data_IF_588844879292
#
_entry.id   IF_588844879292
#
_cell.length_a   1.000
_cell.length_b   1.000
_cell.length_c   1.000
_cell.angle_alpha   90.00
_cell.angle_beta   90.00
_cell.angle_gamma   90.00
#
_symmetry.space_group_name_H-M   'P 1'
#
loop_
_entity.id
_entity.type
_entity.pdbx_description
1 polymer ?
#
# COMPACT_ATOMS: atom_id res chain seq x y z
N UNK A 1 26.13 9.09 -11.69
CA UNK A 1 24.98 8.48 -11.55
C UNK A 1 24.78 7.52 -10.69
N UNK A 2 26.04 6.10 -10.59
CA UNK A 2 25.52 5.07 -9.95
C UNK A 2 26.07 5.93 -8.50
N UNK A 3 27.04 6.59 -7.96
CA UNK A 3 27.26 6.75 -6.70
C UNK A 3 25.67 7.97 -6.05
N UNK A 4 25.17 8.75 -7.06
CA UNK A 4 23.78 9.21 -6.53
C UNK A 4 22.55 8.11 -6.00
N UNK A 5 22.74 7.10 -7.14
CA UNK A 5 21.68 6.10 -6.43
C UNK A 5 21.72 5.10 -4.90
N UNK A 6 23.25 4.74 -5.04
CA UNK A 6 24.24 4.13 -3.61
C UNK A 6 23.91 5.47 -2.37
N UNK A 7 23.42 6.65 -2.68
CA UNK A 7 23.85 7.45 -1.78
C UNK A 7 22.47 7.33 -0.57
N UNK A 8 22.91 6.45 0.62
CA UNK A 8 22.17 6.15 1.85
C UNK A 8 21.24 7.67 2.69
N UNK A 9 21.97 8.77 2.14
CA UNK A 9 21.41 10.12 2.88
C UNK A 9 19.93 10.75 1.95
N UNK A 10 19.74 10.16 1.18
CA UNK A 10 18.37 10.77 0.27
C UNK A 10 17.42 9.95 0.46
N UNK A 11 16.41 10.89 1.38
CA UNK A 11 14.92 10.32 1.41
C UNK A 11 14.01 10.48 0.05
N UNK A 12 14.23 9.59 -0.10
CA UNK A 12 13.91 9.19 -1.03
C UNK A 12 12.39 9.14 -1.19
N UNK A 13 11.68 8.78 -0.11
CA UNK A 13 10.40 9.00 0.38
C UNK A 13 9.41 10.36 0.53
N UNK A 14 10.70 11.42 0.97
CA UNK A 14 10.11 12.72 1.03
C UNK A 14 10.18 13.15 -0.18
N UNK A 15 11.46 13.11 -1.16
CA UNK A 15 11.71 13.46 -2.37
C UNK A 15 10.66 13.62 -3.46
N UNK A 16 9.84 11.93 -3.59
CA UNK A 16 8.84 11.71 -4.49
C UNK A 16 7.17 12.34 -4.02
N UNK A 17 7.29 12.11 -2.83
CA UNK A 17 5.67 12.74 -2.00
C UNK A 17 5.64 14.49 -2.41
N UNK A 18 6.83 15.05 -2.12
CA UNK A 18 6.94 16.45 -2.32
C UNK A 18 6.92 16.80 -3.85
N UNK A 19 7.72 16.38 -4.84
CA UNK A 19 7.60 16.20 -6.26
C UNK A 19 6.32 15.86 -7.03
N UNK A 20 5.36 14.89 -6.20
CA UNK A 20 4.17 14.63 -6.18
C UNK A 20 3.45 15.75 -6.00
N UNK A 21 3.09 15.72 -4.91
CA UNK A 21 2.70 17.17 -4.38
C UNK A 21 2.14 18.36 -5.57
N UNK A 22 4.07 18.58 -5.60
CA UNK A 22 3.93 19.89 -6.34
C UNK A 22 3.35 20.02 -7.70
N UNK A 23 3.25 18.90 -8.24
CA UNK A 23 2.68 18.68 -9.35
C UNK A 23 1.05 18.62 -9.18
N UNK A 24 0.51 17.76 -8.33
CA UNK A 24 -0.94 17.81 -8.41
C UNK A 24 -1.41 19.21 -7.93
N UNK A 25 -0.88 20.29 -6.98
CA UNK A 25 -1.27 20.84 -6.21
C UNK A 25 -1.11 22.22 -7.69
N UNK A 26 -0.10 22.41 -8.29
CA UNK A 26 0.76 23.55 -9.52
C UNK A 26 -0.18 23.21 -10.60
N UNK A 27 0.01 22.15 -10.82
CA UNK A 27 -1.07 21.56 -12.38
C UNK A 27 -2.03 21.08 -12.55
N UNK A 28 -2.07 20.00 -11.68
CA UNK A 28 -3.63 19.29 -11.69
C UNK A 28 -4.85 19.71 -11.34
N UNK A 29 -4.94 19.89 -9.96
CA UNK A 29 -5.72 20.86 -8.88
C UNK A 29 -6.26 22.02 -9.57
N UNK A 30 -6.06 22.83 -10.50
CA UNK A 30 -6.15 24.39 -10.91
C UNK A 30 -7.19 23.86 -12.02
N UNK A 31 -6.77 22.79 -12.52
CA UNK A 31 -7.66 22.11 -13.51
C UNK A 31 -9.03 21.81 -13.24
N UNK A 32 -9.43 21.34 -11.85
CA UNK A 32 -10.18 19.94 -11.54
C UNK A 32 -11.16 21.54 -11.02
N UNK A 33 -12.29 20.90 -10.97
CA UNK A 33 -13.77 20.91 -10.08
C UNK A 33 -13.29 21.16 -8.49
N UNK A 34 -14.01 21.89 -8.03
CA UNK A 34 -14.04 22.11 -6.15
C UNK A 34 -14.77 20.54 -6.09
N UNK A 35 -15.40 20.10 -6.42
CA UNK A 35 -16.86 19.21 -6.28
C UNK A 35 -15.89 17.57 -6.72
N UNK A 36 -14.55 17.59 -7.06
CA UNK A 36 -13.88 16.93 -7.53
C UNK A 36 -13.61 15.92 -6.35
N UNK A 37 -13.70 14.55 -6.36
CA UNK A 37 -13.49 13.46 -5.37
C UNK A 37 -12.02 12.98 -5.67
N UNK A 38 -11.02 13.47 -5.01
CA UNK A 38 -9.64 12.65 -5.02
C UNK A 38 -9.25 11.22 -4.27
N UNK A 39 -9.02 10.47 -4.06
CA UNK A 39 -8.37 9.06 -3.82
C UNK A 39 -6.98 8.73 -3.84
N UNK A 40 -6.57 8.17 -2.70
CA UNK A 40 -5.63 7.50 -2.46
C UNK A 40 -5.38 5.99 -2.74
N UNK A 41 -4.45 5.24 -3.45
CA UNK A 41 -4.96 4.09 -4.41
C UNK A 41 -3.48 3.40 -3.51
N UNK A 42 -3.72 2.27 -2.56
CA UNK A 42 -2.86 1.48 -2.52
C UNK A 42 -2.75 0.26 -2.60
N UNK A 43 -1.81 -0.45 -3.37
CA UNK A 43 -1.70 -1.76 -4.50
C UNK A 43 0.23 -2.42 -3.78
N UNK A 44 -0.58 -3.44 -4.00
CA UNK A 44 1.19 -4.52 -3.27
C UNK A 44 1.13 -5.12 -5.28
N UNK A 45 2.18 -5.39 -5.88
CA UNK A 45 2.82 -5.85 -6.93
C UNK A 45 3.88 -6.75 -6.55
N UNK A 46 4.28 -8.06 -6.79
CA UNK A 46 5.44 -8.77 -6.97
C UNK A 46 6.33 -8.46 -7.62
N UNK A 47 7.33 -7.72 -7.58
CA UNK A 47 8.55 -7.34 -7.65
C UNK A 47 10.02 -8.79 -8.41
N UNK A 48 10.00 -9.42 -8.93
CA UNK A 48 10.27 -10.56 -8.97
C UNK A 48 11.95 -10.39 -9.37
N UNK A 49 12.94 -10.88 -9.07
CA UNK A 49 14.07 -10.43 -9.19
C UNK A 49 15.04 -12.33 -8.72
N UNK A 50 14.42 -13.34 -9.14
CA UNK A 50 14.68 -15.33 -9.43
C UNK A 50 16.40 -14.93 -9.38
N UNK A 51 16.87 -14.40 -10.82
CA UNK A 51 18.18 -14.10 -11.41
C UNK A 51 19.37 -14.03 -10.36
N UNK A 52 18.96 -12.82 -9.19
CA UNK A 52 19.59 -12.01 -8.64
C UNK A 52 20.17 -13.12 -6.83
N UNK A 53 21.48 -13.24 -6.78
CA UNK A 53 21.75 -13.40 -5.92
C UNK A 53 22.69 -12.50 -4.90
N UNK A 54 23.15 -11.39 -5.11
CA UNK A 54 23.34 -10.55 -4.21
C UNK A 54 22.98 -8.85 -3.88
N UNK A 55 21.42 -9.34 -4.12
CA UNK A 55 20.47 -7.97 -3.95
C UNK A 55 20.05 -8.04 -2.43
N UNK A 56 20.90 -6.87 -2.09
CA UNK A 56 20.42 -6.61 -0.39
C UNK A 56 19.23 -6.75 -0.18
N UNK A 57 18.88 -7.04 1.03
CA UNK A 57 17.17 -7.98 1.56
C UNK A 57 16.18 -9.00 0.86
N UNK A 58 16.93 -8.99 -0.47
CA UNK A 58 15.99 -10.25 -0.81
C UNK A 58 15.61 -11.32 -0.19
N UNK A 59 14.57 -11.38 -0.36
CA UNK A 59 13.73 -12.57 0.06
C UNK A 59 12.77 -13.15 -0.99
N UNK A 60 12.97 -14.45 -0.29
CA UNK A 60 12.06 -15.83 -0.89
C UNK A 60 10.56 -15.30 -0.42
N UNK A 61 9.39 -15.07 -1.32
CA UNK A 61 8.14 -14.69 -1.12
C UNK A 61 7.48 -15.99 -1.84
N UNK A 62 6.46 -16.12 -1.57
CA UNK A 62 4.98 -16.67 -2.71
C UNK A 62 4.29 -15.88 -3.02
N UNK A 63 4.67 -16.60 -4.14
CA UNK A 63 3.25 -15.69 -5.18
C UNK A 63 1.97 -16.83 -5.47
N UNK A 64 0.69 -15.62 -4.64
CA UNK A 64 -0.57 -16.11 -4.49
C UNK A 64 -1.08 -16.38 -5.49
N UNK A 65 -0.69 -15.78 -7.01
CA UNK A 65 -1.09 -15.66 -7.97
C UNK A 65 -1.20 -17.02 -8.64
N UNK A 66 0.70 -17.27 -8.62
CA UNK A 66 0.94 -18.23 -9.56
C UNK A 66 0.95 -19.62 -8.67
N UNK A 67 1.15 -19.80 -7.49
CA UNK A 67 1.28 -20.59 -6.66
C UNK A 67 2.51 -20.89 -6.37
N UNK A 68 3.59 -20.10 -6.25
CA UNK A 68 4.42 -20.64 -6.72
C UNK A 68 5.31 -19.86 -5.47
N UNK A 69 6.98 -20.08 -5.19
CA UNK A 69 7.88 -19.26 -4.10
C UNK A 69 8.92 -18.44 -5.57
N UNK A 70 8.93 -17.18 -5.97
CA UNK A 70 10.23 -16.79 -5.94
C UNK A 70 11.01 -15.94 -5.05
N UNK A 71 11.94 -15.55 -5.77
CA UNK A 71 12.90 -14.27 -5.02
C UNK A 71 12.53 -12.92 -5.45
N UNK A 72 12.64 -11.99 -4.45
CA UNK A 72 12.16 -10.43 -4.90
C UNK A 72 12.02 -9.83 -4.11
N UNK A 73 11.13 -9.12 -4.27
CA UNK A 73 10.10 -7.75 -3.30
C UNK A 73 8.53 -8.13 -3.37
N UNK A 74 7.81 -7.26 -2.45
CA UNK A 74 6.49 -7.16 -2.89
C UNK A 74 6.27 -5.74 -2.84
N UNK A 75 6.47 -4.75 -4.25
CA UNK A 75 6.38 -3.46 -4.07
C UNK A 75 4.71 -3.07 -3.79
N UNK A 76 4.77 -2.69 -2.68
CA UNK A 76 3.69 -1.49 -2.10
C UNK A 76 3.82 -0.07 -2.83
N UNK A 77 2.97 0.43 -3.50
CA UNK A 77 2.60 1.63 -4.13
C UNK A 77 1.80 1.94 -3.55
N UNK A 78 1.97 3.70 -3.53
CA UNK A 78 1.14 4.41 -2.97
C UNK A 78 0.66 5.53 -4.23
N UNK A 79 -0.88 5.69 -5.21
CA UNK A 79 -0.52 6.18 -5.94
C UNK A 79 -2.04 7.39 -5.48
N UNK A 80 -2.52 8.70 -6.34
CA UNK A 80 -2.75 9.56 -5.94
C UNK A 80 -3.75 9.43 -7.27
N UNK A 81 -5.29 9.65 -7.31
CA UNK A 81 -6.08 9.98 -8.10
C UNK A 81 -7.09 11.00 -8.25
N UNK A 82 -7.66 11.61 -8.81
CA UNK A 82 -9.05 12.32 -9.26
C UNK A 82 -9.63 11.56 -10.33
N UNK A 83 -9.81 10.17 -10.54
CA UNK A 83 -10.53 9.86 -11.46
C UNK A 83 -10.35 9.76 -12.63
N UNK A 84 -9.17 10.81 -13.14
CA UNK A 84 -9.53 10.87 -14.42
C UNK A 84 -7.71 10.71 -15.06
N UNK A 85 -7.01 11.14 -13.86
CA UNK A 85 -5.60 10.98 -13.98
C UNK A 85 -5.13 10.13 -12.96
N UNK A 86 -4.48 9.77 -12.83
CA UNK A 86 -3.22 8.73 -12.02
C UNK A 86 -1.97 9.19 -11.92
N UNK A 87 -1.42 9.14 -10.92
CA UNK A 87 0.00 9.95 -10.35
C UNK A 87 0.61 8.90 -9.23
N UNK A 88 1.51 8.38 -9.46
CA UNK A 88 2.65 7.41 -8.62
C UNK A 88 3.32 8.72 -7.87
N UNK A 89 2.96 8.37 -5.89
CA UNK A 89 3.49 9.19 -5.03
C UNK A 89 5.12 8.17 -4.69
N UNK A 90 4.62 7.11 -4.16
CA UNK A 90 6.12 6.49 -3.67
C UNK A 90 5.56 5.12 -3.93
N UNK A 91 6.53 4.52 -3.10
CA UNK A 91 6.60 2.98 -3.05
C UNK A 91 7.66 2.41 -2.12
N UNK A 92 7.50 1.36 -1.48
CA UNK A 92 8.19 0.75 -0.90
C UNK A 92 8.62 -0.67 -1.46
N UNK A 93 10.12 -1.37 -1.68
CA UNK A 93 10.18 -2.74 -1.60
C UNK A 93 10.12 -3.14 -0.60
N UNK A 94 9.09 -3.83 -0.28
CA UNK A 94 9.13 -4.75 0.84
C UNK A 94 9.31 -6.30 0.84
N UNK A 95 10.47 -5.99 1.79
CA UNK A 95 10.78 -8.07 1.74
C UNK A 95 10.15 -8.40 3.10
N UNK A 96 10.92 -9.39 3.76
CA UNK A 96 10.18 -9.77 4.97
C UNK A 96 10.66 -9.80 6.39
N UNK A 97 9.55 -9.48 7.29
CA UNK A 97 10.18 -9.55 8.63
C UNK A 97 10.92 -10.90 9.00
N UNK A 98 10.34 -11.84 8.82
CA UNK A 98 10.61 -13.16 8.73
C UNK A 98 12.68 -13.17 8.19
N UNK A 99 13.31 -13.49 9.12
CA UNK A 99 14.82 -12.98 8.85
C UNK A 99 15.00 -15.11 7.90
N UNK A 100 14.27 -15.86 8.20
CA UNK A 100 14.64 -16.97 7.31
C UNK A 100 14.14 -16.97 6.44
N UNK A 101 13.25 -16.22 5.80
CA UNK A 101 12.97 -16.37 4.33
C UNK A 101 13.73 -15.05 3.43
N UNK A 102 14.50 -14.43 4.36
CA UNK A 102 15.76 -13.58 3.80
C UNK A 102 17.07 -14.37 2.68
N UNK A 103 17.31 -14.26 2.45
CA UNK A 103 18.33 -14.85 1.22
C UNK A 103 19.52 -13.85 1.85
N UNK A 104 19.31 -12.40 1.63
CA UNK A 104 20.41 -11.83 2.24
C UNK A 104 20.10 -10.52 3.03
N UNK A 105 20.92 -10.32 4.10
CA UNK A 105 20.84 -9.33 5.07
C UNK A 105 20.91 -7.83 4.51
N UNK A 106 20.75 -7.13 5.19
CA UNK A 106 20.74 -5.69 5.48
C UNK A 106 22.30 -5.64 5.72
N UNK A 107 23.70 -4.29 4.97
CA UNK A 107 24.70 -4.12 5.51
C UNK A 107 24.28 -3.43 7.15
N UNK A 108 25.18 -3.15 8.11
CA UNK A 108 25.31 -2.58 8.83
C UNK A 108 25.59 -1.05 8.97
N UNK A 109 24.64 -0.57 9.53
CA UNK A 109 24.69 1.25 9.49
C UNK A 109 24.56 1.92 10.40
N UNK A 110 24.71 3.36 10.09
CA UNK A 110 23.96 4.55 11.89
C UNK A 110 22.99 4.60 11.72
N UNK A 111 22.14 3.74 12.49
CA UNK A 111 20.26 3.78 12.95
C UNK A 111 20.18 5.28 12.30
N UNK A 112 20.55 6.11 12.52
CA UNK A 112 20.22 7.48 12.64
C UNK A 112 19.70 8.19 11.01
N UNK A 113 20.44 7.36 10.00
CA UNK A 113 20.61 7.56 9.14
C UNK A 113 19.27 7.15 8.35
N UNK A 114 19.03 8.16 6.83
CA UNK A 114 17.76 7.53 6.04
C UNK A 114 17.75 6.31 6.04
N UNK A 115 19.01 6.15 5.67
CA UNK A 115 18.95 4.60 4.97
C UNK A 115 18.79 3.38 5.40
N UNK A 116 18.74 3.69 6.83
CA UNK A 116 18.53 2.43 8.10
C UNK A 116 17.44 2.39 7.81
N UNK A 117 16.58 3.86 8.51
CA UNK A 117 15.24 4.33 8.44
C UNK A 117 14.61 2.93 7.40
N UNK A 118 14.95 3.54 6.04
CA UNK A 118 14.21 2.52 4.88
C UNK A 118 14.35 1.28 4.73
N UNK A 119 15.78 0.56 5.18
CA UNK A 119 15.57 -0.90 5.17
C UNK A 119 14.81 -1.23 6.50
N UNK A 120 14.69 -0.66 7.45
CA UNK A 120 13.45 -1.01 8.56
C UNK A 120 12.12 -1.33 8.35
N UNK A 121 12.11 -0.33 7.29
CA UNK A 121 10.33 -0.14 6.85
C UNK A 121 10.36 -1.37 5.57
N UNK A 122 11.74 -1.66 4.70
CA UNK A 122 11.30 -2.35 3.95
C UNK A 122 11.06 -3.83 4.75
N UNK A 123 11.40 -3.72 6.08
CA UNK A 123 11.12 -5.45 6.74
C UNK A 123 9.80 -5.31 7.40
N UNK A 124 8.94 -4.01 7.60
CA UNK A 124 7.94 -4.69 8.10
C UNK A 124 6.66 -4.94 7.13
N UNK A 125 5.67 -4.87 8.03
CA UNK A 125 4.30 -5.50 7.66
C UNK A 125 4.17 -4.06 6.52
N UNK A 126 3.36 -4.87 4.94
CA UNK A 126 2.82 -3.91 4.16
C UNK A 126 1.82 -2.96 4.61
N UNK A 127 0.79 -3.34 5.35
CA UNK A 127 0.15 -2.33 6.35
C UNK A 127 0.58 -1.37 7.02
N UNK A 128 1.91 -1.40 8.07
CA UNK A 128 2.51 -1.09 8.86
C UNK A 128 3.12 0.56 7.77
N UNK A 129 3.53 -0.37 6.75
CA UNK A 129 4.36 0.73 5.65
C UNK A 129 3.23 1.68 5.39
N UNK A 130 2.02 1.02 4.77
CA UNK A 130 0.99 1.95 4.08
C UNK A 130 0.32 3.35 5.06
N UNK A 131 0.71 3.00 6.14
CA UNK A 131 0.42 4.14 7.40
C UNK A 131 1.35 5.19 7.25
N UNK A 132 2.98 4.66 7.35
CA UNK A 132 4.05 5.68 7.09
C UNK A 132 3.78 6.53 5.31
N UNK A 133 3.09 5.61 4.21
CA UNK A 133 3.32 6.43 3.06
C UNK A 133 2.00 7.58 3.46
N UNK A 134 1.40 7.12 4.10
CA UNK A 134 -0.43 8.10 4.33
C UNK A 134 0.07 9.28 5.19
N UNK A 135 0.87 8.66 6.08
CA UNK A 135 1.31 9.92 7.23
C UNK A 135 2.06 11.22 5.98
N UNK A 136 3.47 10.48 5.40
CA UNK A 136 4.09 11.37 4.51
C UNK A 136 3.44 12.37 3.93
N UNK A 137 2.19 11.15 2.78
CA UNK A 137 1.32 12.63 1.93
C UNK A 137 0.45 13.25 3.12
N UNK A 138 0.17 13.03 3.60
CA UNK A 138 -1.02 13.65 4.77
C UNK A 138 -0.07 14.91 5.13
N UNK A 139 1.03 14.78 5.23
CA UNK A 139 2.12 16.00 6.10
C UNK A 139 2.65 16.99 4.35
N UNK A 140 2.48 16.25 2.92
CA UNK A 140 2.56 17.17 2.02
C UNK A 140 1.55 18.03 1.63
N UNK A 141 0.42 17.55 2.41
CA UNK A 141 -1.26 18.06 2.14
C UNK A 141 -1.39 17.85 0.40
N UNK A 142 -1.25 16.54 0.21
CA UNK A 142 -1.92 16.14 -1.00
C UNK A 142 -3.65 15.84 -0.42
N UNK A 143 -4.24 16.49 -1.63
CA UNK A 143 -5.54 16.48 -0.81
C UNK A 143 -6.23 14.63 -1.59
N UNK A 144 -7.00 14.49 -0.55
CA UNK A 144 -7.86 13.20 -0.87
C UNK A 144 -8.95 12.84 0.37
N UNK A 145 -10.12 12.26 0.11
CA UNK A 145 -11.15 11.97 0.63
C UNK A 145 -11.20 10.70 1.15
N UNK A 146 -10.42 9.39 0.12
CA UNK A 146 -10.30 8.22 0.39
C UNK A 146 -9.54 7.42 0.11
N UNK A 147 -9.28 5.87 0.75
CA UNK A 147 -8.59 5.51 1.06
C UNK A 147 -8.66 4.09 -0.34
N UNK A 148 -8.31 3.77 -1.09
CA UNK A 148 -8.74 2.48 -1.87
C UNK A 148 -7.86 1.47 -1.51
N UNK A 149 -7.99 0.54 -1.13
CA UNK A 149 -7.79 -1.06 -0.51
C UNK A 149 -8.34 -1.89 -1.12
N UNK A 150 -7.30 -3.08 -1.78
CA UNK A 150 -7.76 -4.24 -1.91
C UNK A 150 -7.68 -5.18 -0.15
N UNK A 151 -8.43 -6.10 0.01
CA UNK A 151 -8.65 -6.98 0.41
C UNK A 151 -7.30 -7.70 1.54
N UNK A 152 -5.86 -7.19 1.06
CA UNK A 152 -5.14 -7.39 1.85
C UNK A 152 -4.65 -6.57 2.85
N UNK A 153 -5.44 -5.33 2.62
CA UNK A 153 -5.00 -4.47 3.41
C UNK A 153 -6.10 -3.91 4.22
N UNK A 154 -7.37 -4.72 4.09
CA UNK A 154 -8.82 -4.10 4.92
C UNK A 154 -8.94 -4.89 6.11
N UNK A 155 -7.96 -5.05 7.36
CA UNK A 155 -7.82 -5.67 8.40
C UNK A 155 -8.13 -4.60 9.14
N UNK A 156 -9.09 -4.68 10.28
CA UNK A 156 -9.84 -3.66 11.17
C UNK A 156 -8.88 -2.57 11.78
N UNK A 157 -7.85 -2.72 12.04
CA UNK A 157 -6.78 -2.18 12.65
C UNK A 157 -6.01 -1.33 11.49
N UNK A 158 -5.90 -1.77 10.25
CA UNK A 158 -5.90 -0.67 9.10
C UNK A 158 -6.53 0.20 8.91
N UNK A 159 -7.81 -0.16 9.00
CA UNK A 159 -8.97 0.55 8.22
C UNK A 159 -9.48 1.42 10.02
N UNK A 160 -9.46 1.11 10.59
CA UNK A 160 -9.73 1.89 11.96
C UNK A 160 -8.32 3.35 12.36
N UNK A 161 -7.02 3.19 11.64
CA UNK A 161 -5.97 3.93 11.77
C UNK A 161 -5.53 4.87 10.57
N UNK A 162 -6.41 4.13 9.53
CA UNK A 162 -6.58 5.34 8.15
C UNK A 162 -7.72 6.26 8.36
N UNK A 163 -8.83 5.66 9.25
CA UNK A 163 -9.99 6.04 9.70
C UNK A 163 -9.52 7.94 10.70
N UNK A 164 -8.61 6.93 11.91
CA UNK A 164 -8.11 8.25 12.91
C UNK A 164 -7.35 9.18 11.56
N UNK A 165 -6.98 8.63 10.54
CA UNK A 165 -5.64 9.93 9.91
C UNK A 165 -6.81 10.89 9.36
N UNK A 166 -7.96 10.47 9.13
CA UNK A 166 -9.12 11.61 8.79
C UNK A 166 -9.49 11.08 7.32
N UNK A 167 -9.17 9.85 7.04
CA UNK A 167 -9.94 9.44 5.49
C UNK A 167 -10.89 8.22 5.46
N UNK A 168 -12.00 8.54 4.75
CA UNK A 168 -12.61 7.01 4.45
C UNK A 168 -12.42 5.94 3.54
N UNK A 169 -11.99 4.56 3.81
CA UNK A 169 -12.09 3.99 3.39
C UNK A 169 -12.98 3.17 2.54
N UNK A 170 -12.34 2.78 0.94
CA UNK A 170 -13.18 2.00 -0.19
C UNK A 170 -12.44 0.73 -0.10
N UNK A 171 -13.10 -0.13 -0.02
CA UNK A 171 -11.98 -1.40 -0.33
C UNK A 171 -12.63 -3.01 -0.30
N UNK A 172 -12.23 -3.78 -0.85
CA UNK A 172 -12.16 -5.09 -0.90
C UNK A 172 -11.88 -5.76 0.37
N UNK A 173 -13.21 -6.59 1.38
CA UNK A 173 -13.32 -6.74 2.74
C UNK A 173 -12.40 -8.01 2.30
N UNK A 174 -11.80 -8.67 3.35
CA UNK A 174 -10.90 -10.23 3.54
C UNK A 174 -12.21 -10.77 3.50
N UNK A 175 -12.23 -11.99 2.81
CA UNK A 175 -13.42 -13.22 3.35
C UNK A 175 -12.79 -14.36 4.03
N UNK A 176 -13.08 -13.95 5.72
CA UNK A 176 -12.76 -14.88 6.76
C UNK A 176 -13.85 -15.45 7.27
N UNK A 177 -13.63 -16.44 8.14
CA UNK A 177 -14.56 -16.35 9.33
C UNK A 177 -14.53 -15.98 10.45
N UNK A 178 -13.24 -15.41 10.54
CA UNK A 178 -12.69 -14.82 12.11
C UNK A 178 -13.18 -13.17 11.99
N UNK A 179 -13.52 -12.90 10.93
CA UNK A 179 -14.36 -11.18 10.47
C UNK A 179 -16.00 -10.96 10.65
N UNK A 180 -16.82 -9.88 11.46
CA UNK A 180 -17.77 -10.11 11.35
C UNK A 180 -17.93 -8.46 11.08
N UNK A 181 -19.03 -7.99 10.48
CA UNK A 181 -19.80 -7.27 9.88
C UNK A 181 -21.39 -6.73 10.45
N UNK A 182 -21.83 -5.56 10.57
CA UNK A 182 -22.72 -5.40 10.77
C UNK A 182 -23.98 -5.60 9.54
N UNK A 183 -24.32 -6.46 9.15
CA UNK A 183 -25.90 -6.43 8.24
C UNK A 183 -26.87 -6.76 8.48
N UNK A 184 -27.89 -6.02 7.85
CA UNK A 184 -29.25 -5.55 8.81
C UNK A 184 -29.20 -5.71 10.40
N UNK A 185 -28.81 -5.04 11.22
CA UNK A 185 -28.36 -5.22 12.35
C UNK A 185 -28.04 -6.17 13.21
N UNK A 186 -27.41 -7.27 12.27
CA UNK A 186 -26.28 -8.63 13.04
C UNK A 186 -25.13 -8.66 12.61
N UNK A 187 -24.70 -9.16 13.33
CA UNK A 187 -23.14 -9.27 13.11
C UNK A 187 -22.71 -10.65 12.37
N UNK A 188 -22.18 -10.76 11.43
CA UNK A 188 -22.32 -11.77 10.15
C UNK A 188 -20.67 -11.62 9.43
N UNK A 189 -20.51 -13.04 9.44
CA UNK A 189 -18.94 -13.37 8.55
C UNK A 189 -19.50 -12.99 7.25
N UNK A 190 -18.65 -12.69 6.01
CA UNK A 190 -18.72 -12.05 4.98
C UNK A 190 -19.59 -13.66 3.50
N UNK A 191 -18.78 -14.56 4.51
CA UNK A 191 -19.92 -15.56 3.56
C UNK A 191 -20.93 -16.14 4.20
N UNK A 192 -21.47 -15.37 5.34
CA UNK A 192 -22.81 -15.59 5.60
C UNK A 192 -23.58 -14.61 4.99
N UNK A 193 -22.78 -13.58 4.74
CA UNK A 193 -23.67 -12.53 4.22
C UNK A 193 -24.04 -13.31 2.11
N UNK A 194 -22.55 -13.18 1.90
CA UNK A 194 -22.90 -13.77 0.35
C UNK A 194 -23.86 -14.67 0.57
N UNK A 195 -24.18 -15.91 1.42
CA UNK A 195 -24.89 -16.90 0.92
C UNK A 195 -26.51 -16.79 1.47
N UNK A 196 -26.69 -15.63 1.92
CA UNK A 196 -27.95 -15.03 2.48
C UNK A 196 -28.05 -14.19 0.90
N UNK A 197 -27.25 -13.28 0.64
CA UNK A 197 -27.49 -12.78 -0.89
C UNK A 197 -26.74 -13.41 -1.49
N UNK A 198 -27.52 -13.91 -2.12
CA UNK A 198 -26.72 -15.09 -3.62
C UNK A 198 -26.74 -14.35 -4.99
N UNK A 199 -25.65 -13.98 -5.55
CA UNK A 199 -25.77 -13.20 -6.92
C UNK A 199 -26.71 -13.67 -7.96
N UNK A 200 -27.64 -12.96 -8.38
CA UNK A 200 -28.10 -13.02 -9.71
C UNK A 200 -28.16 -11.89 -10.68
N UNK A 201 -27.93 -12.89 -12.27
CA UNK A 201 -27.42 -11.74 -12.72
C UNK A 201 -28.52 -10.67 -12.92
N UNK A 202 -27.68 -9.20 -12.93
CA UNK A 202 -28.45 -8.29 -12.99
C UNK A 202 -29.18 -7.84 -12.06
N UNK A 203 -28.82 -8.26 -10.77
CA UNK A 203 -29.46 -7.81 -9.72
C UNK A 203 -28.43 -8.43 -8.08
N UNK A 204 -27.17 -7.88 -8.59
CA UNK A 204 -26.45 -8.07 -7.26
C UNK A 204 -26.81 -7.08 -6.51
N UNK A 205 -26.71 -7.18 -4.85
CA UNK A 205 -27.12 -6.13 -3.58
C UNK A 205 -25.67 -5.78 -3.12
N UNK A 206 -24.54 -6.18 -4.12
CA UNK A 206 -23.53 -5.72 -3.67
C UNK A 206 -22.61 -5.36 -5.02
N UNK A 207 -21.35 -4.20 -5.21
CA UNK A 207 -20.59 -4.35 -6.00
C UNK A 207 -19.21 -5.11 -5.78
N UNK A 208 -18.98 -6.07 -6.90
CA UNK A 208 -18.16 -6.95 -6.88
C UNK A 208 -16.91 -6.44 -6.83
#
# INVERSE_FOLDING_TARGET
>A
MYRFMKTLQINWIRSTTLLSARIIKEAIVPLNSENRVNVFIIDDSLFERNRSKKVELLAKIYDHAKHKYVFGFRMLTLGWSDGCTFLPINSVLLSTENSKNRMNEAVEMDKRTVGYKRRKLSMKKGTHATLILLDATKKSEIPAKYVLFDSWFSLPSTLHAVKNMGYDVIGMVKKTPKMFFRYNGEAMSLASIYNQNKKRRGKSRYLL
#
